data_IF_323826621167
#
_entry.id   IF_323826621167
#
_cell.length_a   1.000
_cell.length_b   1.000
_cell.length_c   1.000
_cell.angle_alpha   90.00
_cell.angle_beta   90.00
_cell.angle_gamma   90.00
#
_symmetry.space_group_name_H-M   'P 1'
#
loop_
_entity.id
_entity.type
_entity.pdbx_description
1 polymer ?
#
# COMPACT_ATOMS: atom_id res chain seq x y z
N UNK A 1 -20.44 -3.54 12.70
CA UNK A 1 -19.20 -3.00 12.10
C UNK A 1 -19.26 -3.67 11.00
N UNK A 2 -19.53 -2.77 9.96
CA UNK A 2 -19.52 -3.71 8.63
C UNK A 2 -17.83 -3.53 8.36
N UNK A 3 -17.73 -5.22 7.91
CA UNK A 3 -16.49 -5.33 7.71
C UNK A 3 -16.02 -5.23 6.48
N UNK A 4 -15.19 -4.27 6.00
CA UNK A 4 -14.76 -3.61 4.74
C UNK A 4 -14.60 -4.27 3.98
N UNK A 5 -14.27 -4.12 2.67
CA UNK A 5 -13.75 -5.20 1.57
C UNK A 5 -12.22 -6.05 1.90
N UNK A 6 -12.81 -6.89 1.41
CA UNK A 6 -11.19 -7.85 1.45
C UNK A 6 -10.22 -7.32 0.59
N UNK A 7 -9.22 -6.61 1.25
CA UNK A 7 -7.35 -6.47 0.10
C UNK A 7 -7.06 -7.75 -0.44
N UNK A 8 -6.87 -7.61 -1.62
CA UNK A 8 -5.83 -8.28 -2.15
C UNK A 8 -4.72 -7.86 -3.03
N UNK A 9 -3.71 -8.41 -2.71
CA UNK A 9 -2.31 -8.04 -3.54
C UNK A 9 -1.84 -8.97 -4.89
N UNK A 10 -1.69 -7.98 -5.80
CA UNK A 10 -1.40 -8.98 -6.83
C UNK A 10 0.17 -9.48 -6.62
N UNK A 11 0.71 -10.31 -7.68
CA UNK A 11 2.03 -10.61 -7.39
C UNK A 11 3.51 -9.41 -7.75
N UNK A 12 2.51 -8.55 -8.09
CA UNK A 12 3.80 -7.62 -9.34
C UNK A 12 4.11 -6.57 -7.93
N UNK A 13 2.65 -6.37 -6.91
CA UNK A 13 2.60 -5.75 -6.08
C UNK A 13 3.45 -5.94 -4.55
N UNK A 14 3.73 -7.48 -4.16
CA UNK A 14 4.33 -8.00 -3.65
C UNK A 14 5.55 -8.06 -3.58
N UNK A 15 6.02 -8.43 -5.12
CA UNK A 15 7.70 -7.99 -5.63
C UNK A 15 8.12 -6.51 -5.42
N UNK A 16 7.23 -5.96 -5.67
CA UNK A 16 7.73 -4.34 -5.43
C UNK A 16 8.11 -3.74 -4.33
N UNK A 17 6.82 -4.65 -3.46
CA UNK A 17 6.82 -4.10 -1.89
C UNK A 17 7.85 -4.96 -1.14
N UNK A 18 8.78 -5.90 -2.07
CA UNK A 18 9.66 -6.85 -1.07
C UNK A 18 11.85 -5.83 -1.28
N UNK A 19 11.48 -5.67 -2.69
CA UNK A 19 12.52 -4.88 -3.74
C UNK A 19 12.61 -3.04 -2.86
N UNK A 20 11.16 -2.50 -2.15
CA UNK A 20 11.28 -1.28 -2.11
C UNK A 20 12.12 -1.53 -0.42
N UNK A 21 11.90 -3.10 0.54
CA UNK A 21 12.08 -3.07 2.19
C UNK A 21 13.41 -3.81 1.80
N UNK A 22 13.82 -4.54 0.65
CA UNK A 22 15.48 -4.46 0.71
C UNK A 22 16.42 -3.04 0.50
N UNK A 23 15.56 -1.82 -0.52
CA UNK A 23 16.13 -0.80 -0.51
C UNK A 23 16.28 0.05 0.73
N UNK A 24 15.12 -0.13 1.70
CA UNK A 24 15.31 0.44 2.37
C UNK A 24 16.16 -0.19 4.15
N UNK A 25 15.67 -1.63 3.85
CA UNK A 25 17.01 -1.91 4.60
C UNK A 25 18.80 -2.24 4.28
N UNK A 26 19.01 -1.89 3.53
CA UNK A 26 20.59 -1.30 2.95
C UNK A 26 21.10 -0.27 3.13
N UNK A 27 19.98 0.57 2.85
CA UNK A 27 19.79 2.43 2.71
C UNK A 27 20.03 3.46 4.12
N UNK A 28 19.34 2.75 4.77
CA UNK A 28 18.15 3.38 6.42
C UNK A 28 18.41 2.96 7.17
N UNK A 29 17.37 2.97 8.58
CA UNK A 29 17.34 2.34 9.54
C UNK A 29 15.99 1.86 9.84
N UNK A 30 15.46 0.93 10.69
CA UNK A 30 14.72 0.17 10.55
C UNK A 30 13.47 1.33 11.09
N UNK A 31 13.76 2.26 11.66
CA UNK A 31 12.35 3.58 11.45
C UNK A 31 11.71 3.75 10.29
N UNK A 32 12.77 3.89 9.00
CA UNK A 32 12.06 4.18 8.06
C UNK A 32 11.06 3.03 7.32
N UNK A 33 11.75 1.98 7.68
CA UNK A 33 10.86 0.42 7.23
C UNK A 33 9.60 0.85 8.11
N UNK A 34 10.00 0.64 9.66
CA UNK A 34 8.51 1.37 10.60
C UNK A 34 7.26 2.06 9.93
N UNK A 35 8.01 3.51 9.33
CA UNK A 35 7.13 4.69 9.09
C UNK A 35 6.36 4.17 7.26
N UNK A 36 7.13 3.22 6.58
CA UNK A 36 7.01 2.97 5.04
C UNK A 36 5.78 2.30 5.59
N UNK A 37 5.70 0.96 6.70
CA UNK A 37 4.67 0.08 6.57
C UNK A 37 3.50 0.67 7.40
N UNK A 38 3.35 1.38 8.33
CA UNK A 38 2.51 2.38 8.96
C UNK A 38 1.57 3.02 8.06
N UNK A 39 2.00 3.62 6.90
CA UNK A 39 1.71 4.34 6.07
C UNK A 39 0.39 3.15 5.02
N UNK A 40 0.97 2.57 4.91
CA UNK A 40 1.02 1.51 3.87
C UNK A 40 -0.53 0.60 4.22
N UNK A 41 -0.34 -0.01 5.82
CA UNK A 41 -1.48 -0.42 6.95
C UNK A 41 -2.84 0.65 6.72
N UNK A 42 -2.61 2.28 6.83
CA UNK A 42 -3.25 3.15 7.13
C UNK A 42 -3.89 3.22 5.53
N UNK A 43 -3.09 2.93 4.51
CA UNK A 43 -4.23 3.37 3.15
C UNK A 43 -4.89 1.98 3.20
N UNK A 44 -4.21 0.67 3.14
CA UNK A 44 -5.12 -0.43 2.86
C UNK A 44 -6.43 -0.37 3.77
N UNK A 45 -6.72 0.50 4.98
CA UNK A 45 -7.82 0.51 6.16
C UNK A 45 -8.56 1.89 5.62
N UNK A 46 -7.97 3.21 4.75
CA UNK A 46 -8.48 4.10 4.30
C UNK A 46 -9.69 3.08 2.85
N UNK A 47 -8.92 2.30 1.79
CA UNK A 47 -9.46 1.93 0.75
C UNK A 47 -10.35 0.76 0.97
N UNK A 48 -10.28 -0.35 1.99
CA UNK A 48 -10.68 -0.72 2.60
C UNK A 48 -12.48 -0.63 2.83
N UNK A 49 -12.33 0.26 3.78
CA UNK A 49 -13.66 1.16 3.99
C UNK A 49 -14.16 1.95 3.07
N UNK A 50 -13.41 2.21 2.19
CA UNK A 50 -13.75 3.30 0.72
C UNK A 50 -12.89 3.66 -0.34
N UNK A 51 -13.48 2.32 -1.68
CA UNK A 51 -12.79 1.86 -2.24
C UNK A 51 -12.27 2.94 -3.15
N UNK A 52 -13.68 3.67 -3.60
CA UNK A 52 -13.60 5.10 -4.14
C UNK A 52 -12.82 6.34 -3.85
N UNK A 53 -12.13 6.42 -2.90
CA UNK A 53 -12.09 7.85 -2.06
C UNK A 53 -10.62 8.27 -2.65
N UNK A 54 -10.29 7.75 -3.24
CA UNK A 54 -8.84 8.15 -3.79
C UNK A 54 -9.28 9.04 -5.65
N UNK A 55 -8.66 9.22 -6.33
CA UNK A 55 -9.23 9.59 -7.75
C UNK A 55 -8.62 9.02 -8.51
N UNK A 56 -9.26 8.30 -9.75
CA UNK A 56 -9.18 7.95 -10.69
C UNK A 56 -7.63 8.37 -11.56
N UNK A 57 -6.81 7.22 -11.95
CA UNK A 57 -5.73 7.74 -12.70
C UNK A 57 -6.45 8.46 -14.37
N UNK A 58 -5.45 9.07 -14.44
CA UNK A 58 -5.87 9.26 -15.78
C UNK A 58 -5.51 8.54 -17.12
N UNK A 59 -4.05 7.80 -17.13
CA UNK A 59 -3.65 6.75 -17.62
C UNK A 59 -4.06 5.60 -17.39
N UNK A 60 -4.62 5.18 -16.73
CA UNK A 60 -4.78 3.76 -16.20
C UNK A 60 -5.80 3.81 -15.51
N UNK A 61 -7.16 2.78 -15.50
CA UNK A 61 -8.31 2.42 -14.64
C UNK A 61 -8.23 1.97 -13.41
N UNK A 62 -7.50 2.89 -12.74
CA UNK A 62 -7.26 2.36 -11.29
C UNK A 62 -7.37 3.34 -10.70
N UNK A 63 -7.53 3.56 -8.81
CA UNK A 63 -7.44 4.57 -8.41
C UNK A 63 -6.20 5.14 -7.80
N UNK A 64 -5.89 6.24 -7.31
CA UNK A 64 -4.74 6.82 -7.25
C UNK A 64 -4.39 6.62 -5.57
#
# INVERSE_FOLDING_TARGET
>A
MESGYKVFWTPNALNELEQTIDYLQNNFTDKEIKKLIHKIESSIEIISQNPFIFPVSESKDVHK
#
